data_IF_397080821787
#
_entry.id   IF_397080821787
#
_cell.length_a   1.000
_cell.length_b   1.000
_cell.length_c   1.000
_cell.angle_alpha   90.00
_cell.angle_beta   90.00
_cell.angle_gamma   90.00
#
_symmetry.space_group_name_H-M   'P 1'
#
loop_
_entity.id
_entity.type
_entity.pdbx_description
1 polymer ?
#
# COMPACT_ATOMS: atom_id res chain seq x y z
N UNK A 1 22.72 22.86 0.42
CA UNK A 1 23.90 23.27 0.69
C UNK A 1 24.06 24.63 1.42
N UNK A 2 24.98 24.83 2.39
CA UNK A 2 24.88 26.12 3.17
C UNK A 2 26.39 26.27 2.66
N UNK A 3 26.68 27.42 2.22
CA UNK A 3 28.42 28.02 2.82
C UNK A 3 28.36 28.76 3.77
N UNK A 4 29.33 28.53 4.71
CA UNK A 4 29.34 29.16 5.54
C UNK A 4 30.05 30.57 5.27
N UNK A 5 29.08 31.76 5.80
CA UNK A 5 29.40 33.11 5.95
C UNK A 5 30.41 33.91 6.79
N UNK A 6 30.49 33.05 7.78
CA UNK A 6 31.27 33.29 9.13
C UNK A 6 32.87 33.79 8.52
N UNK A 7 33.27 34.56 7.79
CA UNK A 7 34.59 35.08 7.35
C UNK A 7 35.65 35.36 8.56
N UNK A 8 34.74 34.97 10.20
CA UNK A 8 36.02 35.26 11.20
C UNK A 8 37.04 34.11 11.43
N UNK A 9 36.44 32.49 11.60
CA UNK A 9 36.53 31.43 11.43
C UNK A 9 37.58 30.81 10.17
N UNK A 10 37.46 31.44 9.06
CA UNK A 10 37.93 30.89 8.16
C UNK A 10 36.84 30.13 7.36
N UNK A 11 36.77 30.28 5.74
CA UNK A 11 35.73 29.25 5.13
C UNK A 11 35.66 27.37 5.52
N UNK A 12 35.19 26.74 5.90
CA UNK A 12 35.12 25.76 6.23
C UNK A 12 34.64 24.36 5.20
N UNK A 13 33.95 25.13 4.01
CA UNK A 13 33.65 24.34 2.98
C UNK A 13 32.15 24.22 2.82
N UNK A 14 31.27 23.65 2.56
CA UNK A 14 30.31 23.61 1.65
C UNK A 14 28.82 22.07 2.37
N UNK A 15 28.31 22.68 3.50
CA UNK A 15 27.93 21.41 4.14
C UNK A 15 26.12 21.41 3.19
N UNK A 16 26.10 19.94 3.15
CA UNK A 16 24.61 19.65 2.97
C UNK A 16 23.91 19.37 3.88
N UNK A 17 22.56 20.20 3.92
CA UNK A 17 21.63 20.22 5.08
C UNK A 17 20.64 19.42 4.69
N UNK A 18 19.90 18.27 5.01
CA UNK A 18 18.92 17.76 4.90
C UNK A 18 18.01 18.00 6.24
N UNK A 19 16.19 18.31 5.72
CA UNK A 19 15.77 18.32 6.45
C UNK A 19 15.33 19.41 7.98
N UNK A 20 16.04 20.40 6.98
CA UNK A 20 16.12 21.84 8.06
C UNK A 20 15.25 22.86 7.64
N UNK A 21 13.68 22.92 8.22
CA UNK A 21 12.89 23.93 8.09
C UNK A 21 13.36 25.62 8.46
N UNK A 22 14.31 25.56 9.44
CA UNK A 22 14.75 27.08 9.60
C UNK A 22 16.57 26.59 10.21
N UNK A 23 17.48 27.98 10.12
CA UNK A 23 18.96 27.85 10.38
C UNK A 23 18.32 28.83 11.34
N UNK A 24 18.88 28.81 12.72
CA UNK A 24 19.10 30.15 13.83
C UNK A 24 20.70 30.53 14.47
N UNK A 25 20.94 31.62 13.67
CA UNK A 25 22.12 31.87 14.19
C UNK A 25 22.43 32.44 15.55
N UNK A 26 23.91 31.87 16.25
CA UNK A 26 24.19 32.51 17.72
C UNK A 26 23.49 34.56 17.69
N UNK A 27 23.42 35.00 16.69
CA UNK A 27 23.05 36.40 17.27
C UNK A 27 21.29 36.85 16.76
N UNK A 28 20.68 35.99 17.05
CA UNK A 28 19.59 35.76 16.47
C UNK A 28 18.85 35.85 15.19
N UNK A 29 19.71 35.34 14.49
CA UNK A 29 19.04 35.74 13.16
C UNK A 29 18.30 34.68 13.00
N UNK A 30 17.85 34.45 11.91
CA UNK A 30 17.19 32.37 11.18
C UNK A 30 16.66 33.08 9.87
N UNK A 31 17.37 32.14 9.24
CA UNK A 31 16.98 31.89 7.57
C UNK A 31 16.13 30.63 7.54
N UNK A 32 14.73 31.16 7.19
CA UNK A 32 13.98 30.09 6.92
C UNK A 32 14.11 29.54 5.32
N UNK A 33 14.16 28.07 5.29
CA UNK A 33 14.43 27.61 3.69
C UNK A 33 13.11 27.33 3.70
N UNK A 34 12.87 28.13 2.86
CA UNK A 34 11.59 28.02 1.80
C UNK A 34 11.72 26.59 0.94
N UNK A 35 11.19 26.17 0.96
CA UNK A 35 10.88 24.79 0.08
C UNK A 35 9.81 25.80 -1.18
N UNK A 36 10.54 25.97 -1.86
CA UNK A 36 10.04 26.78 -2.83
C UNK A 36 9.23 25.18 -3.54
N UNK A 37 7.78 25.64 -3.71
CA UNK A 37 7.01 24.33 -4.48
C UNK A 37 7.40 24.81 -5.98
N UNK A 38 7.80 23.52 -6.18
CA UNK A 38 8.19 23.06 -7.66
C UNK A 38 7.21 23.49 -8.61
N UNK A 39 5.49 23.77 -7.79
CA UNK A 39 4.50 23.09 -8.51
C UNK A 39 4.12 21.82 -9.20
N UNK A 40 3.24 21.41 -9.77
CA UNK A 40 2.98 20.27 -10.01
C UNK A 40 3.68 20.27 -11.87
N UNK A 41 4.03 19.02 -11.93
CA UNK A 41 4.93 18.38 -12.82
C UNK A 41 4.19 17.12 -13.48
N UNK A 42 4.12 17.13 -14.82
CA UNK A 42 3.99 16.36 -15.66
C UNK A 42 4.68 14.28 -15.58
N UNK A 43 4.22 13.82 -15.12
CA UNK A 43 4.86 12.45 -14.94
C UNK A 43 5.78 11.62 -16.65
N UNK A 44 4.66 11.75 -16.80
CA UNK A 44 4.64 10.72 -18.28
C UNK A 44 4.95 11.53 -19.68
N UNK A 45 5.57 11.19 -20.42
CA UNK A 45 5.84 12.02 -21.70
C UNK A 45 4.89 11.71 -22.98
N UNK A 46 4.45 10.07 -22.89
CA UNK A 46 3.65 9.65 -23.57
C UNK A 46 1.81 10.23 -23.29
N UNK A 47 1.25 10.94 -24.16
CA UNK A 47 0.05 11.15 -23.38
C UNK A 47 -1.05 11.11 -24.54
N UNK A 48 -0.88 9.64 -25.46
CA UNK A 48 -2.03 9.11 -26.11
C UNK A 48 -2.93 7.78 -25.33
N UNK A 49 -3.91 7.82 -25.14
CA UNK A 49 -4.66 6.36 -24.33
C UNK A 49 -4.37 7.16 -22.64
N UNK A 50 -4.92 5.87 -21.91
CA UNK A 50 -5.08 6.25 -20.73
C UNK A 50 -3.98 5.74 -19.81
N UNK A 51 -3.52 6.61 -19.10
CA UNK A 51 -2.56 6.46 -18.20
C UNK A 51 -2.87 6.64 -16.54
N UNK A 52 -3.39 5.18 -15.90
CA UNK A 52 -4.02 5.00 -14.94
C UNK A 52 -3.31 4.51 -13.35
N UNK A 53 -3.50 4.45 -12.13
CA UNK A 53 -3.33 3.89 -11.36
C UNK A 53 -1.46 3.76 -10.67
N UNK A 54 -1.32 5.47 -10.47
CA UNK A 54 -0.05 5.49 -10.45
C UNK A 54 0.40 5.10 -9.15
N UNK A 55 1.53 5.13 -8.96
CA UNK A 55 2.22 4.69 -7.44
C UNK A 55 3.61 5.25 -7.81
N UNK A 56 3.81 5.51 -5.95
CA UNK A 56 5.39 6.03 -6.14
C UNK A 56 5.97 5.34 -4.78
N UNK A 57 7.11 5.56 -4.94
CA UNK A 57 7.91 4.70 -3.97
C UNK A 57 9.33 5.62 -3.89
N UNK A 58 9.79 5.99 -2.96
CA UNK A 58 11.05 6.50 -2.55
C UNK A 58 12.31 5.59 -2.79
N UNK A 59 13.66 5.91 -3.70
CA UNK A 59 15.51 4.77 -3.69
C UNK A 59 15.73 5.70 -3.57
N UNK A 60 17.18 5.05 -3.21
CA UNK A 60 18.63 5.52 -3.14
C UNK A 60 18.73 6.62 -2.41
N UNK A 61 19.12 8.02 -2.49
CA UNK A 61 19.55 9.05 -1.76
C UNK A 61 18.53 10.18 -1.95
N UNK A 62 16.85 9.99 -1.79
CA UNK A 62 16.10 11.13 -2.12
C UNK A 62 15.58 11.22 -3.55
N UNK A 63 15.81 10.03 -3.54
CA UNK A 63 15.33 9.47 -5.48
C UNK A 63 14.12 9.55 -5.23
N UNK A 64 12.76 9.41 -6.30
CA UNK A 64 12.17 8.15 -6.53
C UNK A 64 11.56 8.22 -8.03
N UNK A 65 10.82 6.70 -7.59
CA UNK A 65 10.14 6.62 -9.11
C UNK A 65 8.52 6.35 -8.80
N UNK A 66 7.77 6.66 -10.20
CA UNK A 66 6.24 6.64 -10.48
C UNK A 66 6.36 5.51 -10.76
N UNK A 67 5.07 4.91 -11.10
CA UNK A 67 5.03 4.07 -12.05
C UNK A 67 3.22 3.87 -12.53
N UNK A 68 3.17 3.30 -13.15
CA UNK A 68 1.58 3.48 -13.97
C UNK A 68 1.05 2.56 -15.04
N UNK A 69 -0.08 2.43 -15.01
CA UNK A 69 -0.17 1.71 -16.02
C UNK A 69 -0.63 2.26 -17.15
N UNK A 70 -0.37 1.67 -18.26
CA UNK A 70 -0.63 2.77 -19.62
C UNK A 70 -1.14 2.03 -20.94
N UNK A 71 -2.21 2.39 -21.57
CA UNK A 71 -3.03 1.16 -22.13
C UNK A 71 -2.34 1.11 -23.75
N UNK A 72 -1.30 1.90 -23.94
CA UNK A 72 -0.08 1.75 -25.26
C UNK A 72 0.00 0.21 -25.44
N UNK A 73 -0.56 0.10 -26.58
CA UNK A 73 -0.44 -1.60 -27.16
C UNK A 73 -1.79 -2.46 -26.85
N UNK A 74 -1.38 -3.48 -25.92
CA UNK A 74 -2.08 -4.38 -25.03
C UNK A 74 -2.58 -3.89 -23.44
N UNK A 75 -1.25 -2.69 -23.46
CA UNK A 75 -1.34 -2.56 -21.57
C UNK A 75 -0.52 -2.63 -21.13
N UNK A 76 0.92 -2.10 -20.36
CA UNK A 76 2.12 -2.59 -20.08
C UNK A 76 2.15 -1.75 -18.60
N UNK A 77 2.89 -1.91 -18.02
CA UNK A 77 3.75 -0.98 -16.92
C UNK A 77 4.55 -0.27 -17.31
N UNK A 78 4.56 0.86 -16.57
CA UNK A 78 5.61 2.01 -16.92
C UNK A 78 5.92 2.48 -15.47
N UNK A 79 7.53 3.37 -16.03
CA UNK A 79 7.82 4.11 -14.73
C UNK A 79 9.00 4.96 -15.47
N UNK A 80 8.76 6.01 -14.42
CA UNK A 80 9.90 7.00 -14.55
C UNK A 80 10.92 7.87 -13.12
N UNK A 81 12.08 7.96 -13.20
CA UNK A 81 12.34 8.15 -12.15
C UNK A 81 12.95 9.48 -11.80
N UNK A 82 12.86 10.06 -10.81
CA UNK A 82 12.92 11.24 -11.08
C UNK A 82 14.20 11.54 -9.69
N UNK A 83 14.62 12.94 -9.01
CA UNK A 83 15.10 13.45 -8.19
C UNK A 83 14.73 13.71 -7.06
N UNK A 84 15.41 14.37 -6.13
CA UNK A 84 14.21 14.98 -4.70
C UNK A 84 13.56 16.15 -5.09
N UNK A 85 14.20 16.99 -6.03
CA UNK A 85 13.68 18.18 -6.12
C UNK A 85 11.86 17.89 -8.13
N UNK A 86 12.06 16.63 -7.88
CA UNK A 86 11.09 16.17 -8.94
C UNK A 86 12.00 16.35 -10.37
N UNK A 87 12.88 16.66 -10.56
CA UNK A 87 13.45 17.16 -12.24
C UNK A 87 13.63 15.06 -12.74
N UNK A 88 13.10 14.82 -13.73
CA UNK A 88 13.17 13.30 -13.94
C UNK A 88 14.94 13.09 -14.60
N UNK A 89 15.34 12.05 -13.84
CA UNK A 89 16.69 11.34 -14.24
C UNK A 89 16.77 10.20 -15.06
N UNK A 90 15.31 10.04 -15.90
CA UNK A 90 15.65 8.88 -16.68
C UNK A 90 14.22 9.22 -17.55
N UNK A 91 14.63 8.37 -18.76
CA UNK A 91 13.14 8.65 -19.99
C UNK A 91 12.19 7.56 -19.09
N UNK A 92 11.47 8.06 -20.07
CA UNK A 92 10.38 6.51 -19.10
C UNK A 92 10.73 5.17 -19.74
N UNK A 93 10.74 4.40 -19.04
CA UNK A 93 10.69 2.73 -18.95
C UNK A 93 9.78 1.79 -19.11
N UNK A 94 9.41 0.90 -19.70
CA UNK A 94 8.61 0.02 -19.96
C UNK A 94 9.35 -1.31 -18.65
N UNK A 95 8.65 -1.08 -17.49
CA UNK A 95 8.63 -2.31 -16.70
C UNK A 95 8.66 -3.82 -16.71
N UNK A 96 7.59 -4.46 -17.16
CA UNK A 96 7.13 -5.62 -17.68
C UNK A 96 8.10 -6.23 -18.99
N UNK A 97 8.63 -7.08 -19.09
CA UNK A 97 9.29 -7.88 -20.28
C UNK A 97 8.84 -8.58 -21.15
N UNK A 98 7.69 -9.06 -20.45
CA UNK A 98 6.21 -9.82 -21.31
C UNK A 98 5.26 -9.32 -22.03
N UNK A 99 5.02 -9.16 -23.55
CA UNK A 99 4.07 -8.15 -23.83
C UNK A 99 2.96 -8.71 -24.77
N UNK A 100 2.68 -9.80 -24.48
CA UNK A 100 1.83 -10.77 -25.78
C UNK A 100 0.33 -10.25 -24.96
N UNK A 101 0.07 -9.73 -23.86
CA UNK A 101 -1.22 -9.57 -23.41
C UNK A 101 -1.26 -8.19 -22.10
N UNK A 102 -1.92 -8.21 -22.02
CA UNK A 102 -2.35 -7.07 -20.65
C UNK A 102 -1.39 -7.28 -19.57
N UNK A 103 -0.58 -6.19 -19.14
CA UNK A 103 0.03 -6.29 -18.00
C UNK A 103 -0.37 -5.19 -16.70
N UNK A 104 -0.90 -5.31 -15.85
CA UNK A 104 -0.87 -4.38 -14.39
C UNK A 104 -2.33 -3.45 -14.88
N UNK A 105 -3.16 -3.88 -15.55
CA UNK A 105 -4.34 -3.53 -15.25
C UNK A 105 -5.30 -3.25 -14.52
N UNK A 106 -5.24 -3.33 -13.00
CA UNK A 106 -5.39 -3.14 -11.92
C UNK A 106 -4.28 -2.44 -11.19
N UNK A 107 -3.45 -1.71 -11.67
CA UNK A 107 -2.47 -0.92 -10.97
C UNK A 107 -0.89 -1.73 -10.63
N UNK A 108 0.05 -1.36 -11.10
CA UNK A 108 1.08 -2.07 -10.37
C UNK A 108 1.30 -1.20 -8.61
N UNK A 109 2.31 -2.23 -8.06
CA UNK A 109 2.53 -1.49 -6.33
C UNK A 109 3.65 -1.50 -6.27
N UNK A 110 4.54 -0.73 -5.57
CA UNK A 110 5.77 -0.07 -5.72
C UNK A 110 6.20 0.07 -4.29
N UNK A 111 7.62 -0.56 -3.88
CA UNK A 111 8.25 -0.47 -2.36
C UNK A 111 9.25 -0.19 -2.15
N UNK A 112 10.01 0.85 -1.92
CA UNK A 112 11.20 0.87 -1.68
C UNK A 112 12.16 -0.24 -0.62
N UNK A 113 13.10 -0.82 -0.83
CA UNK A 113 13.87 -1.75 -0.15
C UNK A 113 15.15 -0.58 0.52
N UNK A 114 15.77 -1.60 1.58
CA UNK A 114 16.51 -0.95 2.35
C UNK A 114 17.70 -1.26 2.07
N UNK A 115 18.20 -1.52 1.40
CA UNK A 115 19.53 -2.05 0.40
C UNK A 115 19.45 -0.33 -0.68
N UNK A 116 18.46 0.73 -0.79
CA UNK A 116 18.19 2.22 -1.51
C UNK A 116 17.58 1.40 -2.52
N UNK A 117 17.31 0.34 -3.56
CA UNK A 117 16.34 -0.33 -4.03
C UNK A 117 15.16 -0.24 -4.21
N UNK A 118 14.43 -0.71 -5.50
CA UNK A 118 13.02 -1.14 -5.23
C UNK A 118 12.46 -1.97 -5.97
N UNK A 119 11.16 -2.30 -5.55
CA UNK A 119 10.06 -3.72 -5.90
C UNK A 119 8.99 -3.03 -6.79
N UNK A 120 9.04 -3.31 -7.99
CA UNK A 120 7.36 -3.45 -8.47
C UNK A 120 6.96 -4.42 -8.64
N UNK A 121 5.60 -4.35 -8.26
CA UNK A 121 4.93 -5.75 -8.34
C UNK A 121 3.32 -5.37 -9.86
N UNK A 122 2.91 -6.85 -10.38
CA UNK A 122 1.52 -6.34 -11.05
C UNK A 122 1.27 -7.69 -11.51
N UNK A 123 -0.01 -7.81 -12.00
CA UNK A 123 -0.52 -8.84 -12.57
C UNK A 123 0.05 -9.37 -14.08
N UNK A 124 0.29 -10.17 -14.68
CA UNK A 124 0.27 -10.44 -16.14
C UNK A 124 -0.97 -11.25 -17.06
N UNK A 125 -1.10 -10.92 -17.67
CA UNK A 125 -2.65 -12.10 -18.48
C UNK A 125 -1.72 -13.12 -18.96
N UNK A 126 -2.22 -14.23 -18.97
CA UNK A 126 -1.38 -15.61 -20.05
C UNK A 126 -0.21 -15.80 -19.51
N UNK A 127 0.97 -15.29 -18.84
CA UNK A 127 2.68 -15.43 -18.94
C UNK A 127 2.66 -17.01 -18.51
N UNK A 128 2.08 -16.79 -17.28
CA UNK A 128 2.23 -18.52 -16.24
C UNK A 128 1.41 -19.69 -16.84
N UNK A 129 0.74 -19.15 -17.87
CA UNK A 129 -0.22 -20.17 -18.61
C UNK A 129 -1.60 -20.54 -18.22
N UNK A 130 -2.09 -19.48 -17.36
CA UNK A 130 -3.16 -19.67 -17.09
C UNK A 130 -4.01 -18.21 -17.23
N UNK A 131 -4.82 -17.16 -16.64
CA UNK A 131 -5.44 -16.27 -17.01
C UNK A 131 -4.45 -15.25 -16.63
N UNK A 132 -4.37 -14.99 -14.79
CA UNK A 132 -3.47 -13.85 -14.48
C UNK A 132 -2.45 -14.55 -13.05
N UNK A 133 -1.38 -13.92 -13.62
CA UNK A 133 -0.32 -14.04 -12.60
C UNK A 133 0.18 -13.09 -12.03
N UNK A 134 0.77 -13.06 -10.79
CA UNK A 134 1.71 -12.03 -9.92
C UNK A 134 2.90 -12.17 -10.30
N UNK A 135 3.75 -11.24 -11.03
CA UNK A 135 5.31 -10.67 -11.36
C UNK A 135 5.60 -9.71 -10.89
N UNK A 136 6.97 -9.79 -10.66
CA UNK A 136 7.65 -8.13 -10.11
C UNK A 136 8.78 -8.16 -10.89
N UNK A 137 9.59 -6.65 -11.01
CA UNK A 137 10.73 -6.59 -11.24
C UNK A 137 11.33 -5.89 -10.03
N UNK A 138 12.53 -6.25 -9.70
CA UNK A 138 13.53 -5.40 -8.92
C UNK A 138 14.26 -4.48 -9.70
N UNK A 139 14.97 -3.34 -8.52
CA UNK A 139 15.83 -2.34 -9.09
C UNK A 139 16.73 -1.64 -8.22
N UNK A 140 17.86 -1.39 -8.57
CA UNK A 140 19.46 -0.99 -7.66
C UNK A 140 18.94 0.45 -6.94
N UNK A 141 19.49 0.85 -6.61
CA UNK A 141 20.13 1.97 -5.30
C UNK A 141 20.16 3.21 -6.73
N UNK A 142 20.63 2.90 -8.14
CA UNK A 142 20.77 3.57 -9.00
C UNK A 142 19.58 3.68 -9.98
N UNK A 143 18.35 2.85 -9.70
CA UNK A 143 17.38 2.53 -10.57
C UNK A 143 17.61 1.77 -11.88
N UNK A 144 18.56 0.78 -11.71
CA UNK A 144 18.64 -0.35 -13.03
C UNK A 144 18.16 -1.09 -12.35
N UNK A 145 17.36 -1.90 -13.26
CA UNK A 145 17.02 -3.55 -12.89
C UNK A 145 17.94 -4.73 -12.47
N UNK A 146 17.60 -5.09 -11.66
CA UNK A 146 18.53 -6.28 -11.13
C UNK A 146 17.33 -7.60 -11.09
N UNK A 147 18.19 -8.33 -12.43
CA UNK A 147 18.38 -9.98 -12.80
C UNK A 147 16.67 -9.17 -13.84
N UNK A 148 16.16 -10.31 -14.08
CA UNK A 148 14.63 -10.25 -14.84
C UNK A 148 13.33 -10.22 -14.09
N UNK A 149 12.45 -9.90 -14.65
CA UNK A 149 11.25 -10.03 -13.95
C UNK A 149 10.83 -11.47 -13.25
N UNK A 150 10.30 -11.82 -12.40
CA UNK A 150 10.49 -13.12 -11.73
C UNK A 150 8.57 -13.30 -11.17
N UNK A 151 8.08 -14.55 -11.09
CA UNK A 151 6.97 -15.14 -10.47
C UNK A 151 6.83 -15.09 -9.38
N UNK A 152 5.64 -14.43 -8.73
CA UNK A 152 5.50 -14.23 -7.04
C UNK A 152 4.66 -15.37 -6.94
N UNK A 153 3.36 -15.44 -7.34
CA UNK A 153 2.64 -16.79 -7.36
C UNK A 153 3.18 -18.42 -7.12
N UNK A 154 3.07 -19.08 -6.65
CA UNK A 154 3.64 -20.79 -6.99
C UNK A 154 2.35 -21.11 -7.57
N UNK A 155 1.20 -20.92 -7.14
CA UNK A 155 -0.40 -21.76 -7.30
C UNK A 155 -0.60 -20.59 -8.93
N UNK A 156 -0.57 -21.42 -10.32
CA UNK A 156 -0.91 -21.17 -11.42
C UNK A 156 -2.53 -21.06 -12.14
N UNK A 157 -3.02 -21.77 -11.38
CA UNK A 157 -4.51 -22.19 -11.54
C UNK A 157 -5.43 -20.76 -11.71
N UNK A 158 -6.28 -20.42 -12.10
CA UNK A 158 -7.24 -19.83 -12.35
C UNK A 158 -6.32 -17.94 -12.28
N UNK A 159 -6.87 -17.09 -11.39
CA UNK A 159 -6.77 -16.10 -11.69
C UNK A 159 -6.14 -15.09 -10.03
N UNK A 160 -4.66 -14.72 -10.30
CA UNK A 160 -4.26 -14.17 -9.05
C UNK A 160 -3.72 -12.45 -10.05
N UNK A 161 -4.29 -11.68 -9.02
CA UNK A 161 -4.40 -10.25 -9.09
C UNK A 161 -4.83 -9.30 -7.99
N UNK A 162 -4.85 -7.97 -8.05
CA UNK A 162 -4.61 -6.50 -7.23
C UNK A 162 -3.07 -6.74 -6.42
N UNK A 163 -2.09 -6.98 -6.89
CA UNK A 163 -0.70 -7.04 -5.84
C UNK A 163 -0.55 -6.33 -5.09
N UNK A 164 -0.50 -6.18 -3.74
CA UNK A 164 0.41 -5.28 -2.92
C UNK A 164 1.27 -5.72 -2.57
N UNK A 165 2.84 -4.80 -1.98
CA UNK A 165 3.83 -5.13 -2.17
C UNK A 165 4.70 -3.85 -1.05
N UNK A 166 5.43 -4.54 0.27
CA UNK A 166 5.71 -4.06 1.24
C UNK A 166 7.05 -4.55 1.55
N UNK A 167 8.02 -3.41 1.85
CA UNK A 167 9.11 -3.94 2.37
C UNK A 167 9.38 -4.22 4.01
N UNK A 168 10.34 -4.87 4.22
CA UNK A 168 10.11 -5.54 5.91
C UNK A 168 11.54 -5.10 6.20
N UNK A 169 11.86 -5.03 7.72
CA UNK A 169 13.10 -4.60 8.56
C UNK A 169 14.04 -5.55 8.51
N UNK A 170 14.32 -6.43 8.03
CA UNK A 170 14.79 -7.41 7.24
C UNK A 170 15.64 -7.61 5.57
N UNK A 171 15.02 -6.81 5.72
CA UNK A 171 16.14 -6.26 4.00
C UNK A 171 15.06 -6.95 2.79
N UNK A 172 13.84 -7.70 3.11
CA UNK A 172 13.36 -8.12 2.54
C UNK A 172 11.88 -7.85 2.06
N UNK A 173 10.77 -8.46 1.38
CA UNK A 173 9.67 -8.04 0.93
C UNK A 173 8.45 -9.12 1.32
N UNK A 174 7.19 -8.46 1.16
CA UNK A 174 6.00 -9.40 0.92
C UNK A 174 5.03 -8.74 -0.11
N UNK A 175 4.45 -9.76 -0.94
CA UNK A 175 3.61 -9.10 -1.53
C UNK A 175 2.56 -9.97 -1.55
N UNK A 176 1.22 -9.52 -1.73
CA UNK A 176 -0.09 -10.23 -0.89
C UNK A 176 -0.54 -10.22 -2.38
N UNK A 177 -1.75 -10.76 -2.55
CA UNK A 177 -2.94 -10.77 -4.37
C UNK A 177 -3.85 -11.23 -3.64
N UNK A 178 -5.04 -10.92 -4.57
CA UNK A 178 -6.28 -11.77 -4.70
C UNK A 178 -6.18 -12.96 -5.21
N UNK A 179 -6.56 -14.08 -5.32
CA UNK A 179 -6.67 -15.73 -5.84
C UNK A 179 -7.95 -16.52 -6.20
N UNK A 180 -8.64 -15.87 -7.03
CA UNK A 180 -9.80 -16.30 -7.19
C UNK A 180 -9.96 -18.15 -7.85
N UNK A 181 -9.33 -19.06 -6.62
CA UNK A 181 -9.17 -20.45 -6.79
C UNK A 181 -10.45 -21.11 -7.33
N UNK A 182 -11.80 -20.29 -7.80
CA UNK A 182 -12.37 -21.10 -7.96
C UNK A 182 -13.33 -21.72 -6.90
N UNK A 183 -13.99 -22.96 -6.60
CA UNK A 183 -14.68 -23.94 -5.95
C UNK A 183 -14.14 -24.90 -5.98
N UNK A 184 -12.86 -24.97 -6.26
CA UNK A 184 -12.41 -26.25 -6.01
C UNK A 184 -10.69 -26.65 -6.17
N UNK A 185 -10.66 -25.03 -5.28
CA UNK A 185 -8.96 -25.38 -4.46
C UNK A 185 -9.39 -25.72 -3.07
N UNK A 186 -8.42 -26.87 -2.62
CA UNK A 186 -8.58 -26.87 -1.14
C UNK A 186 -7.72 -25.65 -0.13
N UNK A 187 -7.12 -25.11 -0.37
CA UNK A 187 -6.26 -23.73 0.17
C UNK A 187 -7.06 -23.04 0.81
N UNK A 188 -8.40 -22.33 0.29
CA UNK A 188 -9.28 -21.43 0.71
C UNK A 188 -10.69 -21.72 1.00
N UNK A 189 -11.81 -21.08 1.10
CA UNK A 189 -13.02 -21.60 0.74
C UNK A 189 -13.30 -21.54 -0.77
N UNK A 190 -15.00 -20.93 -0.82
CA UNK A 190 -15.38 -21.24 -2.41
C UNK A 190 -15.24 -19.20 -2.67
N UNK A 191 -14.07 -18.94 -3.31
CA UNK A 191 -14.75 -17.51 -3.61
C UNK A 191 -13.11 -16.71 -3.96
N UNK A 192 -13.09 -15.60 -3.68
CA UNK A 192 -11.53 -15.25 -3.86
C UNK A 192 -11.26 -15.31 -2.29
N UNK A 193 -9.91 -15.61 -2.23
CA UNK A 193 -8.99 -15.63 -1.09
C UNK A 193 -7.86 -14.12 -1.01
N UNK A 194 -7.59 -13.79 -0.41
CA UNK A 194 -6.17 -13.10 -0.10
C UNK A 194 -5.00 -14.02 0.16
N UNK A 195 -3.80 -13.85 -0.52
CA UNK A 195 -3.13 -14.91 -0.19
C UNK A 195 -1.64 -14.11 -0.09
N UNK A 196 -0.34 -14.46 0.14
CA UNK A 196 0.89 -13.80 0.28
C UNK A 196 2.48 -14.67 0.17
N UNK A 197 3.30 -13.67 -0.29
CA UNK A 197 4.47 -14.43 -0.16
C UNK A 197 5.65 -13.72 0.22
N UNK A 198 6.16 -14.25 0.80
CA UNK A 198 7.45 -13.36 1.45
C UNK A 198 9.00 -13.66 0.63
N UNK A 199 9.84 -12.82 0.47
CA UNK A 199 10.59 -12.88 -0.03
C UNK A 199 12.32 -12.12 1.11
N UNK A 200 13.44 -12.81 0.59
CA UNK A 200 14.55 -12.34 1.44
C UNK A 200 15.22 -10.78 0.45
N UNK A 201 16.27 -11.10 0.90
CA UNK A 201 16.81 -8.88 0.55
C UNK A 201 17.39 -9.35 -0.64
N UNK A 202 17.55 -10.60 -1.53
CA UNK A 202 17.96 -11.33 -2.61
C UNK A 202 16.75 -11.49 -3.78
N UNK A 203 15.68 -11.30 -3.41
CA UNK A 203 14.07 -11.66 -3.72
C UNK A 203 14.05 -13.28 -4.33
N UNK A 204 14.67 -13.81 -3.32
CA UNK A 204 14.28 -15.36 -3.30
C UNK A 204 13.23 -15.42 -2.30
N UNK A 205 12.74 -16.65 -2.80
CA UNK A 205 11.02 -16.78 -1.77
C UNK A 205 11.37 -16.96 -0.29
N UNK A 206 10.97 -17.03 0.24
CA UNK A 206 10.88 -17.54 2.02
C UNK A 206 9.94 -18.44 2.47
N UNK A 207 10.29 -19.69 2.35
CA UNK A 207 8.79 -20.37 2.65
C UNK A 207 7.79 -20.21 1.50
N UNK A 208 6.69 -21.03 1.65
CA UNK A 208 5.61 -21.30 0.67
C UNK A 208 4.52 -20.12 0.51
N UNK A 209 4.10 -19.94 -0.15
CA UNK A 209 2.86 -19.07 -0.12
C UNK A 209 1.26 -19.72 0.45
N UNK A 210 1.54 -18.48 1.27
CA UNK A 210 0.48 -18.68 2.34
C UNK A 210 -1.35 -18.08 2.46
N UNK A 211 -1.88 -18.42 2.76
CA UNK A 211 -3.25 -18.09 2.93
C UNK A 211 -3.38 -16.39 4.26
N UNK A 212 -3.70 -15.35 3.89
CA UNK A 212 -4.11 -14.73 4.76
C UNK A 212 -4.95 -14.45 5.61
N UNK A 213 -6.47 -14.55 5.00
CA UNK A 213 -7.60 -14.75 5.33
C UNK A 213 -7.80 -16.14 6.33
N UNK A 214 -7.30 -16.06 7.58
CA UNK A 214 -7.57 -17.45 8.40
C UNK A 214 -9.03 -18.30 9.02
N UNK A 215 -9.90 -17.51 8.71
CA UNK A 215 -11.38 -18.37 8.10
C UNK A 215 -11.38 -18.83 6.67
N UNK A 216 -11.50 -19.68 6.91
CA UNK A 216 -11.90 -20.71 5.75
C UNK A 216 -13.41 -20.39 5.24
N UNK A 217 -13.90 -19.13 5.01
CA UNK A 217 -15.14 -18.60 4.88
C UNK A 217 -15.63 -18.37 3.48
N UNK A 218 -17.08 -18.55 3.65
CA UNK A 218 -17.75 -18.80 2.22
C UNK A 218 -17.85 -17.91 0.88
N UNK A 219 -17.34 -16.49 1.15
CA UNK A 219 -17.32 -15.34 0.81
C UNK A 219 -16.24 -15.16 -0.02
N UNK A 220 -16.12 -13.84 -0.13
CA UNK A 220 -14.79 -13.25 -1.35
C UNK A 220 -14.48 -12.34 -0.73
N UNK A 221 -12.96 -12.51 -0.59
CA UNK A 221 -12.17 -11.36 0.01
C UNK A 221 -11.63 -10.64 -1.05
N UNK A 222 -10.86 -9.10 -1.24
CA UNK A 222 -10.82 -8.13 -2.00
C UNK A 222 -10.09 -7.21 -1.79
N UNK A 223 -9.21 -6.68 -2.66
CA UNK A 223 -8.41 -5.25 -2.73
C UNK A 223 -7.54 -5.24 -1.52
N UNK A 224 -6.25 -6.47 -1.35
CA UNK A 224 -5.15 -6.40 -0.16
C UNK A 224 -4.23 -5.07 -0.11
N UNK A 225 -4.15 -4.65 1.42
CA UNK A 225 -3.07 -3.53 1.53
C UNK A 225 -2.35 -4.20 2.75
N UNK A 226 -0.60 -4.10 2.13
CA UNK A 226 0.32 -4.60 3.27
C UNK A 226 0.87 -3.55 3.67
N UNK A 227 1.49 -3.37 4.49
CA UNK A 227 2.44 -2.26 5.29
C UNK A 227 3.60 -2.88 6.69
N UNK A 228 4.12 -3.11 6.27
CA UNK A 228 5.78 -3.87 7.14
C UNK A 228 5.58 -2.88 9.14
N UNK A 229 5.87 -3.82 10.14
CA UNK A 229 5.20 -3.45 11.69
C UNK A 229 7.07 -3.43 11.81
N UNK A 230 7.84 -3.31 11.49
CA UNK A 230 9.07 -3.14 12.15
C UNK A 230 9.02 -5.29 12.62
N UNK A 231 10.70 -5.22 12.55
CA UNK A 231 11.41 -7.00 13.22
C UNK A 231 10.62 -7.70 12.61
N UNK A 232 10.35 -7.43 11.15
CA UNK A 232 10.02 -8.18 10.12
C UNK A 232 8.19 -8.72 10.18
N UNK A 233 7.84 -8.57 10.97
CA UNK A 233 6.52 -8.08 11.13
C UNK A 233 5.62 -7.82 10.20
N UNK A 234 4.55 -7.63 9.72
CA UNK A 234 3.50 -7.40 8.81
C UNK A 234 2.13 -6.95 9.35
N UNK A 235 1.28 -6.44 8.57
CA UNK A 235 -0.28 -6.30 8.54
C UNK A 235 -0.65 -5.84 6.59
N UNK A 236 -1.69 -7.08 7.20
CA UNK A 236 -2.64 -6.96 5.73
C UNK A 236 -3.81 -6.56 6.20
N UNK A 237 -4.30 -6.02 5.42
CA UNK A 237 -6.13 -5.61 5.46
C UNK A 237 -6.47 -5.75 3.99
N UNK A 238 -7.80 -6.53 4.01
CA UNK A 238 -9.05 -6.56 3.26
C UNK A 238 -10.27 -6.10 3.23
N UNK A 239 -10.97 -5.92 2.02
CA UNK A 239 -12.39 -6.27 1.80
C UNK A 239 -12.91 -7.77 1.93
N UNK A 240 -13.79 -8.15 2.79
CA UNK A 240 -14.64 -9.10 3.37
C UNK A 240 -16.04 -8.90 3.01
N UNK A 241 -16.22 -10.01 1.85
CA UNK A 241 -17.86 -9.52 1.62
C UNK A 241 -18.55 -10.71 2.18
N UNK A 242 -18.60 -11.41 3.33
CA UNK A 242 -19.15 -12.05 4.11
C UNK A 242 -20.21 -11.79 4.84
N UNK A 243 -20.86 -10.49 4.11
CA UNK A 243 -21.93 -9.87 4.83
C UNK A 243 -23.11 -10.48 6.43
N UNK A 244 -22.60 -10.41 7.39
CA UNK A 244 -22.88 -10.02 8.64
C UNK A 244 -23.17 -11.36 9.29
N UNK A 245 -22.47 -12.54 9.00
CA UNK A 245 -22.69 -13.72 9.69
C UNK A 245 -21.27 -14.43 10.58
N UNK A 246 -20.68 -13.66 10.47
CA UNK A 246 -19.21 -14.14 10.74
C UNK A 246 -18.51 -13.41 12.38
N UNK A 247 -18.77 -12.87 12.76
CA UNK A 247 -18.30 -12.49 13.98
C UNK A 247 -18.69 -13.08 14.87
N UNK A 248 -18.15 -14.46 15.30
CA UNK A 248 -18.00 -15.74 16.32
C UNK A 248 -18.23 -15.16 17.48
N UNK A 249 -17.20 -13.74 17.35
CA UNK A 249 -16.52 -13.85 19.06
C UNK A 249 -18.06 -12.27 19.74
N UNK A 250 -18.62 -11.62 18.33
CA UNK A 250 -18.84 -10.47 18.96
C UNK A 250 -20.45 -10.74 19.01
N UNK A 251 -21.47 -10.50 19.48
CA UNK A 251 -22.58 -10.19 19.91
C UNK A 251 -23.59 -9.57 18.79
N UNK A 252 -23.02 -9.17 17.30
CA UNK A 252 -23.57 -8.54 15.84
C UNK A 252 -24.84 -9.40 15.63
N UNK A 253 -26.05 -9.23 15.85
CA UNK A 253 -27.07 -9.92 15.55
C UNK A 253 -28.08 -9.33 14.11
N UNK A 254 -27.03 -8.27 13.90
CA UNK A 254 -27.55 -7.53 12.47
C UNK A 254 -26.87 -8.45 11.53
N UNK A 255 -28.25 -9.12 10.65
CA UNK A 255 -28.33 -9.97 9.52
C UNK A 255 -28.06 -8.95 8.26
N UNK A 256 -27.45 -7.71 8.27
CA UNK A 256 -27.15 -7.19 7.20
C UNK A 256 -26.05 -7.97 5.85
N UNK A 257 -26.29 -7.28 4.66
CA UNK A 257 -25.28 -7.54 3.25
C UNK A 257 -24.72 -6.65 3.10
N UNK A 258 -23.21 -6.33 4.23
CA UNK A 258 -22.48 -5.68 3.78
C UNK A 258 -21.16 -6.23 3.34
N UNK A 259 -20.07 -5.11 3.45
CA UNK A 259 -18.91 -5.82 3.47
C UNK A 259 -18.14 -5.12 4.56
N UNK A 260 -17.17 -5.81 4.97
CA UNK A 260 -16.38 -5.57 6.00
C UNK A 260 -14.85 -5.22 5.49
N UNK A 261 -13.72 -4.29 6.08
CA UNK A 261 -12.62 -3.93 6.38
C UNK A 261 -12.19 -5.10 7.46
N UNK A 262 -11.39 -5.93 7.10
CA UNK A 262 -10.35 -7.02 8.07
C UNK A 262 -9.27 -6.98 7.87
N UNK A 263 -8.25 -7.28 9.10
CA UNK A 263 -6.63 -7.12 9.14
C UNK A 263 -6.29 -8.50 10.05
N UNK A 264 -5.09 -8.68 9.65
CA UNK A 264 -3.91 -9.70 10.11
C UNK A 264 -2.95 -9.42 10.51
N UNK A 265 -2.23 -9.12 11.02
CA UNK A 265 -0.90 -8.99 12.00
C UNK A 265 -0.15 -10.96 11.79
N UNK A 266 1.18 -10.80 11.01
CA UNK A 266 1.74 -11.71 11.04
C UNK A 266 3.68 -11.02 11.91
N UNK A 267 3.53 -12.12 12.16
CA UNK A 267 4.92 -12.06 13.32
C UNK A 267 5.92 -13.37 11.89
N UNK A 268 7.17 -13.21 12.08
CA UNK A 268 7.94 -13.90 11.50
C UNK A 268 9.50 -14.54 12.67
N UNK A 269 8.31 -14.83 13.43
CA UNK A 269 9.59 -15.76 14.58
C UNK A 269 9.28 -16.96 14.89
N UNK A 270 8.54 -17.76 13.75
CA UNK A 270 8.23 -18.87 13.76
C UNK A 270 9.02 -19.63 12.18
N UNK A 271 10.08 -20.24 12.26
CA UNK A 271 10.84 -21.18 11.23
C UNK A 271 9.46 -22.87 10.50
N UNK A 272 10.11 -22.98 9.69
CA UNK A 272 9.89 -24.10 8.93
C UNK A 272 11.08 -25.01 9.46
N UNK A 273 10.71 -26.75 8.38
CA UNK A 273 11.76 -27.36 8.65
C UNK A 273 13.02 -27.05 8.63
N UNK A 274 13.01 -26.10 6.99
CA UNK A 274 14.45 -25.83 6.37
C UNK A 274 15.09 -24.64 7.18
N UNK A 275 14.71 -24.23 8.17
CA UNK A 275 14.71 -23.25 9.11
C UNK A 275 14.87 -21.44 8.67
N UNK A 276 13.79 -21.88 7.46
CA UNK A 276 13.28 -20.14 6.88
C UNK A 276 12.50 -19.55 7.70
N UNK A 277 12.48 -18.32 7.82
CA UNK A 277 11.64 -17.48 8.53
C UNK A 277 10.26 -17.34 8.27
N UNK A 278 9.19 -18.12 8.88
CA UNK A 278 7.78 -18.18 7.91
C UNK A 278 6.57 -17.39 8.68
N UNK A 279 5.79 -16.80 8.02
CA UNK A 279 4.80 -15.78 8.66
C UNK A 279 3.96 -16.73 9.51
N UNK A 280 3.69 -15.97 10.42
CA UNK A 280 2.29 -16.76 11.81
C UNK A 280 1.68 -15.67 12.01
N UNK A 281 0.32 -15.64 11.78
CA UNK A 281 -1.08 -15.04 12.93
C UNK A 281 -0.75 -14.55 13.92
N UNK A 282 -0.55 -13.32 14.44
CA UNK A 282 -0.13 -12.89 15.89
C UNK A 282 -1.41 -13.30 16.50
N UNK A 283 -2.42 -13.02 16.42
CA UNK A 283 -3.79 -12.39 16.92
C UNK A 283 -4.27 -14.18 16.93
N UNK A 284 -4.94 -14.55 18.13
CA UNK A 284 -5.12 -16.29 18.24
C UNK A 284 -6.69 -15.91 17.84
N UNK A 285 -6.95 -16.42 17.25
CA UNK A 285 -8.23 -16.66 16.69
C UNK A 285 -8.59 -16.01 15.52
N UNK A 286 -7.50 -16.02 14.94
CA UNK A 286 -7.42 -15.70 13.05
C UNK A 286 -7.34 -13.74 12.54
N UNK A 287 -8.17 -13.21 11.56
CA UNK A 287 -7.98 -11.81 11.65
C UNK A 287 -8.87 -10.83 12.30
N UNK A 288 -8.84 -9.75 12.44
CA UNK A 288 -10.04 -9.07 13.41
C UNK A 288 -10.71 -7.34 12.42
N UNK A 289 -11.72 -7.35 12.88
CA UNK A 289 -12.00 -6.04 12.07
C UNK A 289 -11.92 -5.21 12.18
N UNK A 290 -11.33 -3.85 11.29
CA UNK A 290 -11.06 -2.48 11.28
C UNK A 290 -12.09 -1.50 12.07
N UNK A 291 -12.92 -1.66 11.16
CA UNK A 291 -14.17 -0.87 10.87
C UNK A 291 -14.95 -1.10 12.48
N UNK A 292 -15.53 -0.11 13.41
CA UNK A 292 -15.70 -0.31 14.47
C UNK A 292 -17.56 0.09 13.91
N UNK A 293 -18.18 -1.17 15.01
CA UNK A 293 -19.99 -0.75 14.49
C UNK A 293 -20.00 0.29 15.57
N UNK A 294 -20.22 1.83 14.96
CA UNK A 294 -20.42 2.46 15.74
C UNK A 294 -22.22 3.11 16.43
N UNK A 295 -22.76 2.01 16.37
CA UNK A 295 -24.18 2.18 16.77
C UNK A 295 -24.92 3.18 16.52
N UNK A 296 -24.32 4.67 15.93
CA UNK A 296 -24.64 5.68 15.89
C UNK A 296 -25.51 5.92 14.83
N UNK A 297 -24.85 5.09 13.55
CA UNK A 297 -25.56 4.79 11.93
C UNK A 297 -26.38 3.29 12.32
N UNK A 298 -27.55 2.91 11.91
CA UNK A 298 -28.10 1.58 12.86
C UNK A 298 -28.56 1.48 11.34
N UNK A 299 -27.91 1.29 10.04
CA UNK A 299 -28.02 1.00 8.39
C UNK A 299 -27.90 -0.45 8.80
N UNK A 300 -28.47 -1.50 8.43
CA UNK A 300 -28.10 -2.77 7.99
C UNK A 300 -27.55 -3.23 6.75
N UNK A 301 -27.04 -2.26 5.81
CA UNK A 301 -26.28 -2.71 4.58
C UNK A 301 -24.99 -1.41 4.81
N UNK A 302 -24.19 -1.06 5.40
CA UNK A 302 -22.91 -0.73 5.53
C UNK A 302 -22.01 -1.51 5.05
N UNK A 303 -21.30 -1.01 3.99
CA UNK A 303 -20.29 -1.60 3.59
C UNK A 303 -18.92 -1.13 3.12
N UNK A 304 -18.13 -1.42 3.30
CA UNK A 304 -16.66 -0.77 3.26
C UNK A 304 -15.84 -1.59 1.88
N UNK A 305 -15.09 -0.43 1.13
CA UNK A 305 -13.85 -0.37 0.66
C UNK A 305 -12.84 -0.28 0.58
N UNK A 306 -11.67 -0.64 -0.55
CA UNK A 306 -10.71 0.32 -0.63
C UNK A 306 -9.70 0.44 -0.03
N UNK A 307 -9.56 -0.54 1.45
CA UNK A 307 -8.43 -0.60 2.42
C UNK A 307 -7.34 -0.08 1.86
N UNK A 308 -6.51 0.99 3.01
CA UNK A 308 -5.01 1.45 2.53
C UNK A 308 -4.38 1.42 4.25
N UNK A 309 -3.66 0.91 4.13
CA UNK A 309 -3.00 0.12 5.71
C UNK A 309 -1.19 1.14 5.77
N UNK A 310 -0.82 2.39 6.73
CA UNK A 310 0.51 2.49 6.66
C UNK A 310 0.97 2.31 8.05
N UNK A 311 2.18 2.09 8.16
CA UNK A 311 2.90 1.77 9.56
C UNK A 311 3.49 3.07 10.46
N UNK A 312 3.58 3.09 11.73
CA UNK A 312 4.49 4.16 12.29
C UNK A 312 5.69 3.26 12.51
N UNK A 313 6.77 4.67 13.25
CA UNK A 313 8.08 3.94 13.50
C UNK A 313 8.06 2.97 14.79
N UNK A 314 7.04 2.75 15.51
CA UNK A 314 6.37 2.39 16.61
C UNK A 314 5.72 0.75 16.68
N UNK A 315 5.47 0.44 15.22
CA UNK A 315 5.23 -0.85 14.99
C UNK A 315 3.72 -0.52 15.15
N UNK A 316 3.06 0.93 16.00
CA UNK A 316 1.70 1.22 15.56
C UNK A 316 0.97 1.55 14.14
N UNK A 317 -0.46 1.64 13.67
CA UNK A 317 -0.46 1.80 12.06
C UNK A 317 -1.71 2.20 12.03
N UNK A 318 -2.09 2.87 10.95
CA UNK A 318 -3.42 3.49 10.33
C UNK A 318 -4.01 2.56 9.19
N UNK A 319 -5.07 2.42 9.35
CA UNK A 319 -6.07 1.87 8.17
C UNK A 319 -7.60 2.84 7.94
N UNK A 320 -7.43 3.64 6.39
CA UNK A 320 -8.09 4.27 6.31
C UNK A 320 -9.17 3.40 4.84
N UNK A 321 -10.45 3.86 4.94
CA UNK A 321 -11.66 2.83 3.77
C UNK A 321 -12.17 4.00 2.93
N UNK A 322 -12.94 3.38 2.73
CA UNK A 322 -14.20 4.04 1.89
C UNK A 322 -15.41 3.44 2.34
N UNK A 323 -16.39 4.35 3.64
CA UNK A 323 -17.46 3.45 3.82
C UNK A 323 -18.83 4.19 3.72
N UNK A 324 -19.53 2.97 3.20
CA UNK A 324 -20.99 3.32 2.64
C UNK A 324 -21.89 3.55 3.81
N UNK A 325 -22.87 4.69 4.36
CA UNK A 325 -23.44 4.68 4.71
C UNK A 325 -24.85 4.54 4.86
N UNK A 326 -25.22 4.08 3.64
CA UNK A 326 -26.79 3.49 3.17
C UNK A 326 -27.84 4.74 3.50
N UNK A 327 -27.55 6.10 3.90
CA UNK A 327 -28.44 6.83 4.50
C UNK A 327 -29.60 7.49 3.40
N UNK A 328 -30.80 8.40 3.53
CA UNK A 328 -31.02 9.39 2.74
C UNK A 328 -29.98 9.52 1.64
N UNK A 329 -29.06 9.91 2.36
CA UNK A 329 -27.93 10.40 0.92
C UNK A 329 -27.79 9.75 -0.03
N UNK A 330 -27.10 8.70 0.60
CA UNK A 330 -26.57 7.66 -0.75
C UNK A 330 -25.11 7.59 -0.37
N UNK A 331 -24.50 8.49 0.33
CA UNK A 331 -22.96 9.06 0.32
C UNK A 331 -21.80 7.89 0.78
N UNK A 332 -20.74 8.24 -0.20
CA UNK A 332 -19.80 7.23 0.45
C UNK A 332 -18.74 8.22 1.23
N UNK A 333 -17.94 8.15 2.12
CA UNK A 333 -17.21 8.66 2.75
C UNK A 333 -15.91 7.95 3.47
N UNK A 334 -14.90 8.74 3.90
CA UNK A 334 -13.67 8.21 4.39
C UNK A 334 -13.20 8.04 5.65
N UNK A 335 -13.36 7.06 6.13
CA UNK A 335 -12.91 6.47 7.60
C UNK A 335 -11.52 5.75 7.98
N UNK A 336 -10.97 6.29 8.78
CA UNK A 336 -9.96 6.13 9.53
C UNK A 336 -9.98 5.22 11.06
N UNK A 337 -9.08 4.23 11.01
CA UNK A 337 -8.92 3.55 12.28
C UNK A 337 -7.43 3.29 12.69
N UNK A 338 -6.48 3.89 14.06
CA UNK A 338 -5.52 3.86 14.43
C UNK A 338 -5.53 3.06 15.25
N UNK A 339 -4.67 1.57 15.12
CA UNK A 339 -4.46 0.57 16.15
C UNK A 339 -2.81 0.32 16.18
N UNK A 340 -2.66 -0.29 17.81
CA UNK A 340 -1.13 -0.22 18.21
C UNK A 340 -0.81 -1.79 17.93
N UNK A 341 0.75 -1.77 18.02
CA UNK A 341 1.35 -3.00 17.18
C UNK A 341 0.73 -4.62 17.52
N UNK A 342 -0.34 -4.56 18.44
CA UNK A 342 -0.95 -6.13 18.70
C UNK A 342 -2.11 -6.12 17.99
N UNK A 343 -2.59 -4.75 17.52
CA UNK A 343 -4.16 -4.90 16.64
C UNK A 343 -5.16 -4.42 17.09
N UNK A 344 -4.54 -3.36 18.60
CA UNK A 344 -6.22 -3.04 19.81
C UNK A 344 -6.19 -1.55 19.18
N UNK A 345 -7.56 -1.63 18.58
CA UNK A 345 -7.86 0.22 18.28
C UNK A 345 -7.64 1.35 19.36
N UNK A 346 -7.00 2.22 18.72
CA UNK A 346 -6.31 3.17 19.63
C UNK A 346 -6.90 4.59 19.21
N UNK A 347 -7.77 4.97 20.20
CA UNK A 347 -8.65 5.94 20.24
C UNK A 347 -9.90 5.57 19.37
N UNK A 348 -10.72 6.66 19.18
CA UNK A 348 -12.16 6.56 18.41
C UNK A 348 -11.61 6.15 16.87
N UNK A 349 -13.05 5.65 16.16
CA UNK A 349 -12.72 5.60 14.29
C UNK A 349 -12.50 7.72 14.00
N UNK A 350 -11.99 7.41 13.03
CA UNK A 350 -11.56 9.29 12.47
C UNK A 350 -12.28 8.94 11.90
N UNK A 351 -13.57 9.92 11.62
CA UNK A 351 -14.38 10.59 9.78
C UNK A 351 -13.08 11.37 9.78
N UNK A 352 -12.48 11.05 8.35
CA UNK A 352 -11.78 11.87 7.31
C UNK A 352 -11.67 12.79 6.62
N UNK A 353 -13.21 12.76 6.16
CA UNK A 353 -13.87 13.17 5.40
C UNK A 353 -14.49 14.50 6.08
N UNK A 354 -14.57 15.45 6.53
CA UNK A 354 -15.72 16.19 6.67
C UNK A 354 -16.46 17.23 6.35
N UNK A 355 -16.46 16.85 4.90
CA UNK A 355 -17.44 17.66 3.85
C UNK A 355 -18.70 16.77 3.27
N UNK A 356 -19.72 16.73 4.83
CA UNK A 356 -20.61 16.51 3.98
C UNK A 356 -21.94 16.89 3.17
N UNK A 357 -20.88 17.43 2.08
CA UNK A 357 -22.04 18.10 1.20
C UNK A 357 -22.91 16.97 0.43
N UNK A 358 -22.96 15.88 0.71
CA UNK A 358 -23.83 14.87 -0.18
C UNK A 358 -22.99 14.58 -1.36
N UNK A 359 -21.83 14.78 -1.50
CA UNK A 359 -21.02 14.00 -2.46
C UNK A 359 -19.91 12.26 -2.05
N UNK A 360 -19.86 11.59 -3.14
CA UNK A 360 -19.14 10.49 -2.38
C UNK A 360 -17.58 10.87 -2.81
N UNK A 361 -16.81 10.28 -1.68
CA UNK A 361 -15.45 10.05 -1.33
C UNK A 361 -15.12 8.16 -1.65
N UNK A 362 -14.25 8.21 -3.03
CA UNK A 362 -13.78 6.79 -2.82
C UNK A 362 -11.96 6.67 -2.91
N UNK A 363 -11.50 5.84 -2.96
CA UNK A 363 -9.79 5.64 -3.45
C UNK A 363 -8.78 6.29 -2.34
N UNK A 364 -9.70 5.89 -0.78
CA UNK A 364 -8.63 6.02 -0.02
C UNK A 364 -6.77 6.09 -0.32
N UNK A 365 -5.73 6.79 0.05
CA UNK A 365 -4.70 6.28 -0.22
C UNK A 365 -4.16 7.12 1.95
N UNK A 366 -2.92 6.45 2.09
CA UNK A 366 -2.21 6.55 3.66
C UNK A 366 -0.63 6.17 3.65
N UNK A 367 -0.53 7.57 4.28
CA UNK A 367 0.92 7.25 4.81
C UNK A 367 1.17 7.90 5.91
N UNK A 368 1.84 7.63 6.21
CA UNK A 368 2.97 8.29 7.62
C UNK A 368 4.01 8.89 7.79
N UNK A 369 3.96 9.87 8.33
CA UNK A 369 4.68 10.54 8.53
C UNK A 369 6.01 10.68 9.72
N UNK A 370 7.19 11.65 9.48
CA UNK A 370 7.92 11.74 11.06
C UNK A 370 7.00 12.45 12.62
N UNK A 371 7.24 12.21 13.89
CA UNK A 371 6.54 12.65 14.29
C UNK A 371 4.87 11.87 15.11
N UNK A 372 5.05 11.24 14.62
CA UNK A 372 3.22 10.13 14.94
C UNK A 372 2.22 10.52 13.71
N UNK A 373 2.55 11.48 12.96
CA UNK A 373 1.76 11.96 11.99
C UNK A 373 1.11 11.34 10.96
N UNK A 374 -0.04 11.70 10.01
CA UNK A 374 0.00 10.75 8.97
C UNK A 374 -0.95 12.00 8.18
N UNK A 375 -0.98 11.23 6.93
CA UNK A 375 -1.83 11.74 5.53
C UNK A 375 -2.77 11.20 4.83
N UNK A 376 -3.75 11.36 4.69
CA UNK A 376 -4.67 10.65 4.05
C UNK A 376 -5.57 11.42 2.55
N UNK A 377 -5.07 10.68 1.49
CA UNK A 377 -5.91 11.03 0.37
C UNK A 377 -6.86 10.41 -0.40
N UNK A 378 -7.90 11.23 -1.21
CA UNK A 378 -9.04 10.45 -1.65
C UNK A 378 -9.46 11.59 -2.90
N UNK A 379 -10.29 10.76 -3.73
CA UNK A 379 -10.94 10.96 -4.67
C UNK A 379 -12.25 11.91 -3.92
N UNK A 380 -12.51 12.76 -4.69
CA UNK A 380 -13.94 13.51 -4.10
C UNK A 380 -14.80 13.71 -5.36
N UNK A 381 -16.35 12.81 -5.48
CA UNK A 381 -16.60 12.83 -7.16
C UNK A 381 -17.48 13.94 -6.93
N UNK A 382 -17.83 15.24 -6.03
CA UNK A 382 -18.59 16.06 -6.07
C UNK A 382 -18.09 17.29 -7.21
N UNK A 383 -16.64 17.62 -6.77
CA UNK A 383 -15.39 18.64 -7.97
C UNK A 383 -14.65 17.59 -8.51
N UNK A 384 -14.56 16.72 -8.57
CA UNK A 384 -13.96 15.44 -9.29
C UNK A 384 -12.28 15.99 -9.29
N UNK A 385 -11.84 16.65 -7.86
CA UNK A 385 -10.57 16.35 -7.32
C UNK A 385 -10.28 15.70 -6.56
N UNK A 386 -8.96 15.40 -6.23
CA UNK A 386 -8.29 14.44 -5.00
C UNK A 386 -7.72 15.71 -3.81
N UNK A 387 -8.16 14.88 -2.78
CA UNK A 387 -8.42 15.99 -1.45
C UNK A 387 -7.53 15.65 -0.50
N UNK A 388 -7.14 15.66 0.32
CA UNK A 388 -6.25 15.01 1.62
C UNK A 388 -6.49 16.21 2.67
N UNK A 389 -6.29 15.00 4.00
CA UNK A 389 -6.10 15.65 5.42
C UNK A 389 -5.04 15.24 5.90
N UNK A 390 -4.29 16.35 6.78
CA UNK A 390 -3.15 15.94 7.84
C UNK A 390 -3.54 15.56 9.44
N UNK A 391 -2.83 14.65 9.50
CA UNK A 391 -3.40 14.39 10.94
C UNK A 391 -2.41 14.40 12.03
N UNK A 392 -2.20 14.54 13.33
CA UNK A 392 -1.38 15.27 14.24
C UNK A 392 -1.30 13.78 15.40
#
# INVERSE_FOLDING_TARGET
TVSDLNLANGNEGTDTLFDIEALRFGDGAELTISITETGEFQVNTYVQGDQEYPEVAGYGQGNFVVTWYDDRGSGDVYGRNFNIIGDPISEEFKINTYTSSTQGSSGPSVTSLKDGGYVVTWHSSGQDGSQYGVYAQRYDAGGSAVGGEFQINTTTGDDQYYPSIASLDDGGFVVTWQDDNGATDSRGGSGIDVFGQRFDANSAKVGDEFLINADADTGSQYEPSVTGLGNGNFVVTWRDDQGGSHDKNENDTTTGSGTDVRAQIFTTTATDTNGDVIPTPQVSGGDFRVNADTGTYNYPYSTQYDPSVASFDDGSFIVSYTSYFGDSNWSYAIMAQRFDASGTPVGEQIDVDTDYTGNNQYYSSTTTLDGGKFVVTWYNEGDSDIRGQLFN
#
